data_IF_396578236029
#
_entry.id   IF_396578236029
#
_cell.length_a   1.000
_cell.length_b   1.000
_cell.length_c   1.000
_cell.angle_alpha   90.00
_cell.angle_beta   90.00
_cell.angle_gamma   90.00
#
_symmetry.space_group_name_H-M   'P 1'
#
loop_
_entity.id
_entity.type
_entity.pdbx_description
1 polymer ?
#
# COMPACT_ATOMS: atom_id res chain seq x y z
N UNK A 1 -28.56 68.93 2.70
CA UNK A 1 -27.35 68.23 3.23
C UNK A 1 -27.10 66.86 1.90
N UNK A 2 -26.67 67.05 1.32
CA UNK A 2 -26.28 65.36 0.57
C UNK A 2 -24.72 65.25 0.61
N UNK A 3 -24.49 64.58 1.01
CA UNK A 3 -23.37 64.01 1.76
C UNK A 3 -22.88 62.83 -0.10
N UNK A 4 -21.96 63.86 -0.90
CA UNK A 4 -21.60 62.87 -2.09
C UNK A 4 -20.90 61.93 -1.73
N UNK A 5 -21.09 60.99 -1.86
CA UNK A 5 -19.50 59.82 -1.99
C UNK A 5 -18.39 60.17 -2.79
N UNK A 6 -17.69 60.58 -2.21
CA UNK A 6 -16.02 60.41 -3.32
C UNK A 6 -15.79 59.54 -3.90
N UNK A 7 -15.62 58.81 -4.95
CA UNK A 7 -15.98 57.25 -5.80
C UNK A 7 -14.38 58.07 -6.41
N UNK A 8 -13.09 57.12 -5.71
CA UNK A 8 -11.96 57.35 -5.71
C UNK A 8 -11.64 56.99 -7.55
N UNK A 9 -11.76 57.82 -8.27
CA UNK A 9 -11.60 57.31 -9.96
C UNK A 9 -10.02 57.13 -10.13
N UNK A 10 -9.71 55.70 -9.62
CA UNK A 10 -8.58 55.29 -9.97
C UNK A 10 -8.13 55.18 -11.58
N UNK A 11 -7.34 55.86 -12.23
CA UNK A 11 -6.85 55.41 -13.62
C UNK A 11 -6.17 54.56 -14.23
N UNK A 12 -7.17 53.69 -15.09
CA UNK A 12 -6.91 52.83 -15.86
C UNK A 12 -5.46 52.10 -16.00
N UNK A 13 -4.56 53.30 -16.28
CA UNK A 13 -3.04 52.95 -16.16
C UNK A 13 -2.77 52.25 -14.74
N UNK A 14 -3.04 53.17 -14.05
CA UNK A 14 -2.63 52.54 -12.04
C UNK A 14 -3.08 51.32 -12.36
N UNK A 15 -4.49 50.90 -12.36
CA UNK A 15 -4.84 49.78 -12.17
C UNK A 15 -4.34 48.29 -13.11
N UNK A 16 -3.65 48.90 -14.46
CA UNK A 16 -2.50 47.82 -15.22
C UNK A 16 -1.83 48.04 -14.40
N UNK A 17 -1.15 48.58 -14.10
CA UNK A 17 0.15 48.65 -13.20
C UNK A 17 0.31 47.82 -11.87
N UNK A 18 -1.05 47.55 -11.17
CA UNK A 18 -1.24 47.01 -9.85
C UNK A 18 -1.06 45.70 -9.98
N UNK A 19 -2.36 45.22 -11.70
CA UNK A 19 -2.85 44.10 -11.85
C UNK A 19 -1.32 43.35 -12.46
N UNK A 20 -0.31 43.78 -12.66
CA UNK A 20 0.81 43.68 -13.79
C UNK A 20 1.90 43.20 -12.09
N UNK A 21 1.74 43.69 -11.32
CA UNK A 21 2.97 43.53 -9.73
C UNK A 21 1.85 42.61 -9.41
N UNK A 22 0.83 42.90 -9.32
CA UNK A 22 0.37 41.61 -8.51
C UNK A 22 0.33 40.38 -9.08
N UNK A 23 -0.07 40.18 -10.35
CA UNK A 23 0.73 38.94 -11.32
C UNK A 23 1.97 38.50 -11.12
N UNK A 24 2.97 39.17 -11.41
CA UNK A 24 4.51 39.22 -10.85
C UNK A 24 4.54 39.00 -9.75
N UNK A 25 4.30 39.31 -8.61
CA UNK A 25 4.55 38.89 -7.08
C UNK A 25 4.01 36.84 -6.98
N UNK A 26 2.63 36.94 -7.30
CA UNK A 26 2.05 35.98 -7.55
C UNK A 26 2.64 34.74 -8.03
N UNK A 27 3.69 34.68 -9.64
CA UNK A 27 3.97 34.05 -10.08
C UNK A 27 5.22 33.91 -9.31
N UNK A 28 6.26 34.41 -8.49
CA UNK A 28 7.22 34.67 -8.04
C UNK A 28 7.28 33.65 -7.18
N UNK A 29 6.22 33.93 -5.73
CA UNK A 29 5.98 32.65 -4.63
C UNK A 29 5.67 31.36 -5.10
N UNK A 30 4.96 31.81 -6.72
CA UNK A 30 4.67 30.04 -7.56
C UNK A 30 6.25 29.34 -7.59
N UNK A 31 7.01 30.11 -7.79
CA UNK A 31 8.81 29.81 -8.40
C UNK A 31 9.42 29.50 -6.73
N UNK A 32 9.22 29.92 -5.84
CA UNK A 32 9.81 29.80 -4.78
C UNK A 32 9.31 28.56 -3.66
N UNK A 33 7.57 28.56 -3.44
CA UNK A 33 7.62 27.92 -3.14
C UNK A 33 7.03 26.82 -3.53
N UNK A 34 6.25 26.87 -4.37
CA UNK A 34 5.58 25.15 -5.29
C UNK A 34 6.58 24.82 -6.39
N UNK A 35 7.05 25.12 -7.08
CA UNK A 35 7.85 24.71 -7.56
C UNK A 35 8.91 23.80 -7.57
N UNK A 36 9.80 24.34 -5.89
CA UNK A 36 10.65 23.62 -6.04
C UNK A 36 9.81 22.21 -5.33
N UNK A 37 8.97 22.45 -4.59
CA UNK A 37 8.23 21.04 -4.06
C UNK A 37 7.81 19.68 -5.18
N UNK A 38 7.02 20.62 -6.60
CA UNK A 38 6.74 20.18 -7.56
C UNK A 38 8.17 19.28 -8.13
N UNK A 39 9.09 20.20 -8.12
CA UNK A 39 10.41 19.28 -9.68
C UNK A 39 11.03 18.23 -8.15
N UNK A 40 10.72 18.34 -6.77
CA UNK A 40 11.09 17.21 -5.98
C UNK A 40 10.40 16.03 -6.19
N UNK A 41 8.78 16.19 -6.07
CA UNK A 41 8.04 15.28 -6.20
C UNK A 41 8.26 14.66 -7.48
N UNK A 42 8.45 15.29 -8.56
CA UNK A 42 9.01 14.49 -9.88
C UNK A 42 10.66 13.67 -10.30
N UNK A 43 11.19 14.36 -9.39
CA UNK A 43 12.52 13.70 -8.90
C UNK A 43 12.53 12.32 -8.13
N UNK A 44 11.89 12.36 -7.12
CA UNK A 44 11.62 11.10 -6.45
C UNK A 44 10.70 10.33 -7.28
N UNK A 45 10.01 10.64 -7.86
CA UNK A 45 8.50 9.37 -8.72
C UNK A 45 9.92 9.06 -9.87
N UNK A 46 10.65 9.77 -10.32
CA UNK A 46 11.26 9.23 -11.31
C UNK A 46 12.57 8.44 -11.10
N UNK A 47 13.10 8.80 -9.86
CA UNK A 47 13.82 7.78 -9.11
C UNK A 47 13.30 6.77 -8.55
N UNK A 48 12.25 6.75 -7.71
CA UNK A 48 11.73 5.67 -8.03
C UNK A 48 10.94 4.43 -8.78
N UNK A 49 10.71 5.10 -10.21
CA UNK A 49 10.44 4.80 -11.19
C UNK A 49 11.63 3.47 -12.23
N UNK A 50 12.88 4.37 -11.79
CA UNK A 50 14.11 3.94 -11.94
C UNK A 50 14.48 2.63 -11.44
N UNK A 51 14.43 2.68 -9.81
CA UNK A 51 14.57 1.89 -9.01
C UNK A 51 14.13 0.22 -9.30
N UNK A 52 12.39 0.60 -9.38
CA UNK A 52 11.53 0.02 -9.65
C UNK A 52 11.99 -0.85 -11.11
N UNK A 53 12.34 -0.12 -12.06
CA UNK A 53 13.09 -0.70 -13.73
C UNK A 53 13.91 -1.42 -13.18
N UNK A 54 15.05 -0.77 -12.19
CA UNK A 54 16.08 -2.46 -12.29
C UNK A 54 16.10 -3.53 -11.48
N UNK A 55 14.83 -3.37 -10.39
CA UNK A 55 14.09 -4.55 -9.87
C UNK A 55 13.39 -5.57 -10.88
N UNK A 56 12.73 -4.84 -11.04
CA UNK A 56 12.25 -5.95 -12.27
C UNK A 56 13.28 -6.51 -13.36
N UNK A 57 13.99 -5.89 -13.94
CA UNK A 57 14.99 -6.21 -15.02
C UNK A 57 16.01 -6.90 -14.01
N UNK A 58 16.22 -6.95 -12.60
CA UNK A 58 16.53 -8.24 -11.94
C UNK A 58 16.25 -9.31 -11.76
N UNK A 59 15.19 -9.06 -11.55
CA UNK A 59 14.07 -10.28 -11.24
C UNK A 59 13.88 -11.39 -12.44
N UNK A 60 13.68 -10.82 -13.56
CA UNK A 60 13.15 -10.84 -15.14
C UNK A 60 14.47 -12.29 -15.33
N UNK A 61 15.66 -11.41 -14.70
CA UNK A 61 16.64 -12.13 -15.40
C UNK A 61 16.97 -13.22 -14.30
N UNK A 62 16.99 -12.90 -12.71
CA UNK A 62 17.14 -14.30 -12.41
C UNK A 62 15.93 -15.77 -12.30
N UNK A 63 14.26 -14.95 -13.06
CA UNK A 63 13.86 -16.06 -13.68
C UNK A 63 14.29 -16.85 -14.87
N UNK A 64 14.45 -15.91 -15.94
CA UNK A 64 15.30 -16.53 -16.98
C UNK A 64 16.36 -17.24 -16.49
N UNK A 65 17.31 -17.38 -15.58
CA UNK A 65 18.52 -17.89 -15.53
C UNK A 65 18.11 -19.22 -14.31
N UNK A 66 16.87 -19.19 -14.25
CA UNK A 66 16.16 -20.61 -13.20
C UNK A 66 15.79 -21.34 -14.52
N UNK A 67 15.02 -20.94 -15.51
CA UNK A 67 14.82 -21.71 -16.43
C UNK A 67 15.67 -22.11 -17.84
N UNK A 68 17.11 -21.47 -17.83
CA UNK A 68 17.97 -21.75 -18.65
C UNK A 68 18.88 -22.79 -17.99
N UNK A 69 18.71 -22.93 -16.81
CA UNK A 69 19.26 -23.58 -16.04
C UNK A 69 18.49 -25.04 -15.70
N UNK A 70 17.24 -24.91 -15.96
CA UNK A 70 16.44 -26.02 -15.41
C UNK A 70 16.47 -26.68 -17.31
N UNK A 71 16.81 -26.01 -17.93
CA UNK A 71 17.02 -26.83 -19.53
C UNK A 71 18.52 -27.22 -19.92
N UNK A 72 19.40 -26.77 -18.81
CA UNK A 72 20.83 -27.34 -19.40
C UNK A 72 20.95 -28.83 -18.20
N UNK A 73 20.13 -29.34 -17.34
CA UNK A 73 19.57 -30.26 -17.34
C UNK A 73 19.40 -31.33 -18.07
N UNK A 74 18.52 -31.08 -19.47
CA UNK A 74 18.40 -31.80 -20.43
C UNK A 74 18.76 -32.00 -21.55
N UNK A 75 19.65 -32.74 -21.77
CA UNK A 75 20.73 -32.48 -23.29
C UNK A 75 19.64 -32.93 -24.55
N UNK A 76 19.99 -31.92 -25.72
CA UNK A 76 18.69 -31.52 -26.30
C UNK A 76 18.70 -30.28 -27.23
N UNK A 77 19.81 -30.18 -28.32
CA UNK A 77 19.90 -29.03 -29.37
C UNK A 77 18.42 -29.46 -30.17
N UNK A 78 17.57 -28.51 -30.05
CA UNK A 78 16.84 -27.92 -31.30
C UNK A 78 16.20 -26.84 -31.05
N UNK A 79 16.11 -25.48 -32.11
CA UNK A 79 15.39 -24.67 -32.34
C UNK A 79 14.61 -25.20 -33.39
N UNK A 80 13.30 -24.72 -33.52
CA UNK A 80 12.33 -25.09 -34.22
C UNK A 80 11.86 -23.27 -34.68
N UNK A 81 12.34 -22.65 -35.27
CA UNK A 81 11.72 -21.57 -36.32
C UNK A 81 10.61 -21.87 -36.89
N UNK A 82 9.74 -21.45 -36.85
CA UNK A 82 8.32 -21.55 -37.46
C UNK A 82 7.12 -21.31 -37.00
N UNK A 83 6.62 -19.95 -37.72
CA UNK A 83 5.78 -18.77 -38.07
C UNK A 83 4.71 -19.59 -37.96
N UNK A 84 3.71 -19.70 -36.86
CA UNK A 84 2.19 -19.81 -36.96
C UNK A 84 1.66 -18.61 -35.93
N UNK A 85 1.33 -17.46 -36.64
CA UNK A 85 0.14 -16.55 -35.92
C UNK A 85 -1.23 -17.10 -35.78
N UNK A 86 -1.08 -17.48 -34.49
CA UNK A 86 -2.15 -17.13 -33.83
C UNK A 86 -1.69 -16.58 -32.65
N UNK A 87 -2.48 -15.59 -32.53
CA UNK A 87 -1.82 -14.29 -31.31
C UNK A 87 -2.75 -15.16 -29.70
N UNK A 88 -1.63 -16.29 -29.36
CA UNK A 88 -1.94 -16.07 -28.00
C UNK A 88 -1.08 -14.84 -27.41
N UNK A 89 -2.32 -13.90 -27.26
CA UNK A 89 -1.47 -12.49 -26.42
C UNK A 89 -0.89 -13.57 -25.00
N UNK A 90 0.48 -13.83 -24.64
CA UNK A 90 1.04 -14.27 -23.69
C UNK A 90 1.04 -12.87 -23.07
N UNK A 91 -0.60 -13.58 -22.14
CA UNK A 91 -0.28 -12.20 -20.81
C UNK A 91 1.15 -12.60 -20.06
N UNK A 92 1.98 -11.55 -20.44
CA UNK A 92 3.50 -11.63 -19.59
C UNK A 92 2.36 -11.97 -17.96
N UNK A 93 2.47 -12.95 -17.37
CA UNK A 93 1.87 -13.04 -16.10
C UNK A 93 3.38 -12.90 -15.30
N UNK A 94 3.14 -12.00 -14.55
CA UNK A 94 4.39 -11.94 -13.42
C UNK A 94 3.93 -13.11 -12.17
N UNK A 95 3.23 -14.16 -12.54
CA UNK A 95 3.11 -14.83 -11.14
C UNK A 95 3.83 -16.02 -11.50
N UNK A 96 4.11 -16.70 -10.57
CA UNK A 96 4.87 -18.09 -10.43
C UNK A 96 3.50 -19.06 -10.99
N UNK A 97 4.25 -20.00 -11.43
CA UNK A 97 3.23 -20.86 -11.76
C UNK A 97 2.50 -22.30 -11.01
N UNK A 98 1.38 -22.30 -10.91
CA UNK A 98 0.63 -22.76 -9.71
C UNK A 98 1.91 -24.22 -8.87
N UNK A 99 2.38 -25.10 -9.84
CA UNK A 99 2.98 -25.76 -9.19
C UNK A 99 4.60 -25.39 -8.57
N UNK A 100 4.52 -24.11 -8.32
CA UNK A 100 5.91 -23.74 -7.31
C UNK A 100 6.18 -24.03 -6.00
N UNK A 101 6.66 -24.50 -6.17
CA UNK A 101 6.92 -25.31 -4.30
C UNK A 101 7.90 -23.78 -3.71
N UNK A 102 8.02 -23.96 -2.47
CA UNK A 102 8.39 -22.18 -1.52
C UNK A 102 9.98 -23.30 -0.61
N UNK A 103 10.67 -22.90 -1.05
CA UNK A 103 11.89 -23.43 -0.20
C UNK A 103 11.34 -22.40 1.25
N UNK A 104 11.73 -22.95 2.32
CA UNK A 104 11.53 -22.20 4.02
C UNK A 104 12.93 -20.95 3.89
N UNK A 105 13.45 -21.62 3.36
CA UNK A 105 14.85 -20.80 3.15
C UNK A 105 15.24 -19.31 2.16
N UNK A 106 14.29 -19.91 1.45
CA UNK A 106 14.06 -18.28 0.32
C UNK A 106 12.93 -17.48 0.54
N UNK A 107 13.00 -15.92 0.59
CA UNK A 107 12.61 -14.94 0.21
C UNK A 107 10.97 -15.39 -0.60
N UNK A 108 9.48 -14.94 0.60
CA UNK A 108 8.48 -15.11 -0.22
C UNK A 108 7.97 -14.36 -1.37
N UNK A 109 7.58 -15.23 -2.39
CA UNK A 109 7.43 -13.79 -4.31
C UNK A 109 6.11 -13.15 -3.20
N UNK A 110 6.17 -11.68 -3.91
CA UNK A 110 5.14 -10.64 -3.57
C UNK A 110 4.20 -10.63 -4.09
N UNK A 111 4.09 -11.43 -5.57
CA UNK A 111 2.90 -11.61 -6.53
C UNK A 111 2.32 -12.82 -6.59
N UNK A 112 1.33 -13.45 -6.01
CA UNK A 112 1.35 -14.90 -6.13
C UNK A 112 0.13 -15.40 -7.25
N UNK A 113 -0.13 -16.55 -7.27
CA UNK A 113 -1.06 -16.86 -8.82
C UNK A 113 -1.90 -17.18 -7.99
N UNK A 114 -2.55 -17.20 -6.68
CA UNK A 114 -3.51 -17.02 -6.03
C UNK A 114 -4.71 -16.14 -5.88
N UNK A 115 -3.81 -14.37 -6.04
CA UNK A 115 -3.86 -13.56 -5.78
C UNK A 115 -5.02 -13.00 -6.82
N UNK A 116 -6.21 -13.04 -6.76
CA UNK A 116 -7.45 -12.99 -7.46
C UNK A 116 -7.62 -11.55 -8.16
N UNK A 117 -7.26 -10.43 -7.22
CA UNK A 117 -7.24 -9.14 -8.01
C UNK A 117 -8.46 -8.98 -6.78
N UNK A 118 -9.94 -8.43 -7.08
CA UNK A 118 -11.29 -8.30 -6.48
C UNK A 118 -11.37 -8.69 -5.36
N UNK A 119 -11.66 -8.66 -3.90
CA UNK A 119 -12.66 -8.75 -2.86
C UNK A 119 -13.90 -8.88 -2.52
N UNK A 120 -14.18 -9.63 -2.46
CA UNK A 120 -15.76 -8.84 -2.01
C UNK A 120 -15.80 -9.10 -0.37
N UNK A 121 -16.45 -7.66 -0.34
CA UNK A 121 -16.17 -7.36 0.61
C UNK A 121 -17.54 -7.30 1.65
N UNK A 122 -17.74 -8.28 2.48
CA UNK A 122 -19.10 -8.16 3.52
C UNK A 122 -18.58 -7.17 4.40
N UNK A 123 -20.09 -6.43 4.49
CA UNK A 123 -19.95 -5.70 5.93
C UNK A 123 -21.07 -5.95 6.74
N UNK A 124 -21.59 -7.18 6.54
CA UNK A 124 -22.56 -7.65 8.10
C UNK A 124 -21.60 -7.55 9.07
N UNK A 125 -22.77 -7.10 10.23
CA UNK A 125 -22.14 -7.57 11.58
C UNK A 125 -21.52 -8.94 11.88
N UNK A 126 -20.62 -8.81 12.67
CA UNK A 126 -20.45 -10.05 12.96
C UNK A 126 -19.54 -10.19 14.29
N UNK A 127 -19.90 -11.13 15.15
CA UNK A 127 -19.33 -10.67 16.60
C UNK A 127 -17.92 -11.24 17.11
N UNK A 128 -17.14 -10.47 18.23
CA UNK A 128 -15.74 -11.33 18.15
C UNK A 128 -15.86 -12.83 18.72
N UNK A 129 -16.84 -13.20 18.81
CA UNK A 129 -16.99 -14.55 19.33
C UNK A 129 -17.14 -15.17 18.16
N UNK A 130 -17.84 -15.02 16.76
CA UNK A 130 -17.72 -16.10 15.84
C UNK A 130 -16.38 -15.58 14.93
N UNK A 131 -15.55 -14.22 15.36
CA UNK A 131 -14.53 -14.38 14.99
C UNK A 131 -13.49 -15.39 15.22
N UNK A 132 -13.23 -14.95 16.08
CA UNK A 132 -12.55 -16.41 17.13
C UNK A 132 -12.91 -17.54 16.76
N UNK A 133 -14.03 -17.98 16.45
CA UNK A 133 -14.30 -19.31 16.07
C UNK A 133 -13.78 -19.89 14.32
N UNK A 134 -14.21 -18.94 13.63
CA UNK A 134 -13.56 -18.52 12.69
C UNK A 134 -12.47 -18.82 12.49
N UNK A 135 -11.19 -18.01 13.49
CA UNK A 135 -9.90 -18.39 13.11
C UNK A 135 -9.42 -19.23 14.15
N UNK A 136 -10.34 -20.16 14.65
CA UNK A 136 -9.73 -21.12 15.96
C UNK A 136 -9.33 -22.67 15.29
N UNK A 137 -9.73 -22.61 14.21
CA UNK A 137 -8.85 -23.83 13.45
C UNK A 137 -7.64 -23.61 12.38
N UNK A 138 -7.25 -22.41 12.48
CA UNK A 138 -5.76 -22.02 12.40
C UNK A 138 -5.16 -21.94 13.02
N UNK A 139 -4.23 -22.97 13.75
CA UNK A 139 -3.01 -23.27 14.66
C UNK A 139 -2.18 -22.15 14.48
N UNK A 140 -1.89 -21.30 13.37
CA UNK A 140 -0.68 -20.53 13.05
C UNK A 140 -1.07 -19.23 13.22
N UNK A 141 -2.04 -18.98 14.20
CA UNK A 141 -2.33 -17.21 14.50
C UNK A 141 -2.03 -18.07 15.56
N UNK A 142 -0.78 -16.76 16.13
CA UNK A 142 -0.37 -16.69 17.91
C UNK A 142 -1.00 -15.75 18.42
N UNK A 143 -1.19 -15.88 19.87
CA UNK A 143 -1.88 -14.63 21.36
C UNK A 143 -1.36 -14.18 20.55
N UNK A 144 -2.22 -12.28 20.53
CA UNK A 144 -1.84 -10.90 19.80
C UNK A 144 -2.05 -10.97 18.43
N UNK A 145 -2.19 -11.80 17.68
CA UNK A 145 -2.50 -12.11 16.20
C UNK A 145 -1.68 -12.01 15.69
N UNK A 146 -0.77 -12.75 15.54
CA UNK A 146 0.70 -12.78 15.57
C UNK A 146 0.62 -13.85 14.65
N UNK A 147 1.15 -13.95 13.22
CA UNK A 147 1.18 -14.81 12.37
C UNK A 147 2.33 -14.79 11.72
N UNK A 148 2.61 -16.02 10.82
CA UNK A 148 3.95 -16.22 10.08
C UNK A 148 3.78 -17.53 9.27
N UNK A 149 4.31 -16.99 7.95
CA UNK A 149 4.75 -18.27 6.96
C UNK A 149 5.55 -19.29 7.20
N UNK A 150 5.40 -20.74 7.47
CA UNK A 150 6.15 -21.58 7.53
C UNK A 150 7.28 -21.91 6.40
N UNK A 151 6.24 -21.84 4.97
CA UNK A 151 6.85 -22.48 3.75
C UNK A 151 7.91 -21.69 2.86
N UNK A 152 8.04 -20.06 3.37
CA UNK A 152 8.97 -19.14 3.14
C UNK A 152 9.67 -18.26 4.17
N UNK A 153 10.24 -18.00 4.10
CA UNK A 153 10.96 -16.32 4.34
C UNK A 153 9.87 -15.27 3.86
N UNK A 154 9.17 -14.81 5.32
CA UNK A 154 8.24 -13.50 4.59
C UNK A 154 9.52 -12.30 4.21
N UNK A 155 9.17 -11.56 3.56
CA UNK A 155 9.75 -10.62 3.08
C UNK A 155 9.48 -9.03 4.06
N UNK A 156 8.32 -9.05 4.64
CA UNK A 156 8.30 -8.25 5.85
C UNK A 156 7.55 -8.81 6.63
N UNK A 157 8.28 -8.33 8.01
CA UNK A 157 7.43 -8.21 9.16
C UNK A 157 7.33 -6.70 9.45
N UNK A 158 5.52 -6.84 9.93
CA UNK A 158 4.70 -6.01 9.39
C UNK A 158 4.25 -5.79 10.93
N UNK A 159 4.05 -4.62 11.44
CA UNK A 159 3.00 -4.21 12.40
C UNK A 159 2.44 -3.21 11.97
N UNK A 160 0.48 -3.42 12.35
CA UNK A 160 -0.55 -3.27 11.97
C UNK A 160 -0.93 -2.38 13.00
N UNK A 161 -0.79 -1.55 12.61
CA UNK A 161 -1.41 -0.41 14.05
C UNK A 161 -2.61 0.45 13.49
N UNK A 162 -4.01 0.20 14.72
CA UNK A 162 -4.87 0.39 14.33
C UNK A 162 -5.25 1.59 16.00
N UNK A 163 -5.37 2.68 15.45
CA UNK A 163 -5.79 3.77 16.30
C UNK A 163 -7.54 3.56 16.34
N UNK A 164 -8.08 3.73 17.80
CA UNK A 164 -9.26 2.67 18.64
C UNK A 164 -9.96 3.84 19.11
N UNK A 165 -11.08 3.43 19.43
CA UNK A 165 -12.26 4.12 20.34
C UNK A 165 -13.59 3.75 20.21
N UNK A 166 -14.26 3.18 20.57
CA UNK A 166 -15.95 2.66 20.41
C UNK A 166 -16.22 2.49 18.81
N UNK A 167 -15.15 1.85 18.43
CA UNK A 167 -15.47 1.49 17.02
C UNK A 167 -15.97 -0.12 17.33
N UNK A 168 -16.36 -1.32 18.08
CA UNK A 168 -16.26 -2.45 18.77
C UNK A 168 -17.09 -3.39 17.27
N UNK A 169 -18.04 -2.62 16.55
CA UNK A 169 -18.90 -3.60 15.80
C UNK A 169 -17.60 -3.64 14.46
N UNK A 170 -17.25 -2.59 14.12
CA UNK A 170 -16.21 -1.90 13.22
C UNK A 170 -14.94 -3.26 13.20
N UNK A 171 -14.11 -3.39 14.35
CA UNK A 171 -13.16 -4.15 14.47
C UNK A 171 -13.40 -5.73 13.90
N UNK A 172 -14.24 -6.72 14.37
CA UNK A 172 -14.33 -8.10 14.31
C UNK A 172 -14.70 -7.71 12.47
N UNK A 173 -14.94 -7.12 11.86
CA UNK A 173 -15.39 -7.00 10.33
C UNK A 173 -14.19 -6.64 9.38
N UNK A 174 -13.02 -5.71 10.54
CA UNK A 174 -11.83 -5.56 9.74
C UNK A 174 -10.89 -6.92 10.18
N UNK A 175 -10.83 -7.95 10.58
CA UNK A 175 -10.15 -8.77 10.93
C UNK A 175 -10.69 -9.76 10.27
N UNK A 176 -12.35 -10.11 10.20
CA UNK A 176 -12.37 -11.15 8.98
C UNK A 176 -11.63 -10.83 7.41
N UNK A 177 -11.50 -9.75 6.94
CA UNK A 177 -10.84 -9.48 5.64
C UNK A 177 -9.55 -9.51 5.57
N UNK A 178 -9.05 -8.55 6.70
CA UNK A 178 -7.22 -8.25 6.47
C UNK A 178 -6.42 -9.80 7.29
N UNK A 179 -7.24 -10.53 8.10
CA UNK A 179 -6.40 -11.98 8.45
C UNK A 179 -6.00 -12.85 7.50
N UNK A 180 -7.54 -13.32 6.54
CA UNK A 180 -7.11 -13.97 5.40
C UNK A 180 -5.83 -13.25 4.24
N UNK A 181 -6.29 -11.64 3.99
CA UNK A 181 -5.65 -11.57 3.01
C UNK A 181 -4.13 -11.35 3.08
N UNK A 182 -3.37 -10.94 4.40
CA UNK A 182 -2.30 -10.52 4.72
C UNK A 182 -1.76 -12.16 5.23
N UNK A 183 -2.36 -12.79 5.20
CA UNK A 183 -1.83 -14.39 5.47
C UNK A 183 -1.37 -14.98 3.93
N UNK A 184 -2.50 -14.94 2.71
CA UNK A 184 -2.30 -14.77 1.19
C UNK A 184 -1.10 -13.96 0.59
N UNK A 185 -0.86 -13.05 1.35
CA UNK A 185 0.41 -12.16 1.07
C UNK A 185 1.74 -13.10 1.70
N UNK A 186 1.47 -13.59 2.23
CA UNK A 186 2.73 -14.35 3.04
C UNK A 186 3.54 -13.53 4.11
N UNK A 187 3.21 -12.26 4.41
CA UNK A 187 3.39 -11.62 5.47
C UNK A 187 3.62 -12.05 7.37
N UNK A 188 4.39 -11.60 7.71
CA UNK A 188 4.88 -11.78 8.67
C UNK A 188 4.31 -10.59 9.52
N UNK A 189 3.19 -10.62 10.38
CA UNK A 189 2.44 -9.98 11.00
C UNK A 189 1.75 -9.82 12.50
N UNK A 190 1.55 -8.85 12.97
CA UNK A 190 0.97 -8.58 14.12
C UNK A 190 0.05 -7.39 14.16
N UNK A 191 -1.26 -7.23 14.88
CA UNK A 191 -1.87 -6.51 14.98
C UNK A 191 -2.09 -5.66 16.46
N UNK A 192 -1.44 -4.14 16.39
CA UNK A 192 -1.59 -3.49 17.72
C UNK A 192 -2.89 -2.76 17.59
N UNK A 193 -3.89 -3.04 18.50
CA UNK A 193 -4.93 -2.17 18.63
C UNK A 193 -4.84 -1.06 19.77
N UNK A 194 -4.80 0.60 19.13
CA UNK A 194 -4.18 1.14 20.27
C UNK A 194 -5.44 2.27 20.74
N UNK A 195 -6.18 1.47 21.79
CA UNK A 195 -7.53 2.34 22.26
C UNK A 195 -6.87 4.26 23.08
N UNK A 196 -7.82 5.17 22.78
CA UNK A 196 -7.65 6.23 23.53
C UNK A 196 -8.71 5.76 24.44
N UNK A 197 -8.19 5.80 26.23
CA UNK A 197 -9.29 5.46 26.97
C UNK A 197 -9.38 7.16 27.14
N UNK A 198 -11.01 7.54 28.00
CA UNK A 198 -11.00 8.85 28.28
C UNK A 198 -12.32 9.21 27.63
N UNK A 199 -12.79 10.95 27.54
CA UNK A 199 -13.08 11.95 27.10
C UNK A 199 -12.58 13.08 26.41
N UNK A 200 -11.51 12.96 25.88
CA UNK A 200 -10.76 13.94 25.32
C UNK A 200 -11.06 13.89 23.61
N UNK A 201 -10.88 14.71 23.27
CA UNK A 201 -11.11 14.49 21.29
C UNK A 201 -10.06 13.31 21.39
N UNK A 202 -10.31 12.46 20.06
CA UNK A 202 -9.74 11.54 19.40
C UNK A 202 -8.47 11.77 19.01
N UNK A 203 -7.61 11.83 19.15
CA UNK A 203 -5.85 12.30 18.19
C UNK A 203 -5.23 11.01 17.72
N UNK A 204 -6.11 10.64 16.69
CA UNK A 204 -5.26 9.47 15.75
C UNK A 204 -3.93 9.58 15.64
N UNK A 205 -3.16 10.67 15.45
CA UNK A 205 -1.72 10.56 15.26
C UNK A 205 -1.37 10.20 16.14
N UNK A 206 -1.30 10.74 17.34
CA UNK A 206 -0.96 10.40 18.74
C UNK A 206 -0.81 8.82 18.65
N UNK A 207 -2.00 8.27 18.81
CA UNK A 207 -2.43 6.99 19.02
C UNK A 207 -1.17 5.86 17.76
N UNK A 208 -1.01 6.51 16.73
CA UNK A 208 -0.10 5.85 15.87
C UNK A 208 1.50 5.85 16.23
N UNK A 209 1.80 7.35 16.95
CA UNK A 209 3.02 7.24 17.68
C UNK A 209 3.27 5.86 19.00
N UNK A 210 2.11 6.32 19.42
CA UNK A 210 2.07 5.66 20.58
C UNK A 210 2.17 3.90 20.48
N UNK A 211 1.48 3.27 18.93
CA UNK A 211 1.83 1.99 18.56
C UNK A 211 2.85 1.81 18.21
N UNK A 212 3.16 2.48 17.55
CA UNK A 212 4.90 2.66 16.93
C UNK A 212 5.63 2.26 18.30
N UNK A 213 5.80 3.16 19.16
CA UNK A 213 6.73 2.80 20.36
C UNK A 213 6.67 1.62 21.05
N UNK A 214 5.72 0.73 21.18
CA UNK A 214 4.63 -0.15 21.78
C UNK A 214 4.91 -1.64 21.09
N UNK A 215 4.83 -1.57 19.69
CA UNK A 215 5.45 -2.65 18.84
C UNK A 215 6.63 -2.49 18.53
N UNK A 216 7.67 -1.89 18.49
CA UNK A 216 8.81 -1.96 18.51
C UNK A 216 9.62 -2.47 19.67
N UNK A 217 8.75 -2.51 21.41
CA UNK A 217 9.24 -3.17 22.39
C UNK A 217 8.94 -4.94 22.15
N UNK A 218 7.72 -4.66 21.46
CA UNK A 218 6.92 -6.32 21.47
C UNK A 218 8.11 -7.28 20.30
N UNK A 219 8.48 -6.30 19.14
CA UNK A 219 9.45 -7.11 18.12
C UNK A 219 10.19 -6.37 17.23
N UNK A 220 10.91 -7.08 16.96
CA UNK A 220 12.29 -6.32 15.44
C UNK A 220 10.76 -6.61 14.61
N UNK A 221 10.04 -5.35 14.24
CA UNK A 221 9.33 -4.93 13.02
C UNK A 221 10.21 -4.06 11.49
N UNK A 222 10.13 -4.72 10.48
CA UNK A 222 10.80 -4.05 9.21
C UNK A 222 9.71 -3.07 8.56
N UNK A 223 8.27 -3.38 8.42
CA UNK A 223 7.88 -2.24 8.18
C UNK A 223 6.34 -1.69 9.30
N UNK A 224 6.18 -0.85 9.14
CA UNK A 224 4.73 -0.51 9.87
C UNK A 224 3.66 0.15 9.11
N UNK A 225 2.46 0.07 9.18
CA UNK A 225 1.23 -0.14 8.65
C UNK A 225 0.42 0.90 9.50
N UNK A 226 0.06 2.07 9.26
CA UNK A 226 -1.04 2.60 9.88
C UNK A 226 -2.57 3.01 8.81
N UNK A 227 -3.70 2.00 9.88
CA UNK A 227 -4.65 1.47 9.05
C UNK A 227 -5.32 2.09 9.98
N UNK A 228 -6.45 2.97 9.64
CA UNK A 228 -8.41 2.42 9.98
C UNK A 228 -8.63 1.45 10.16
N UNK A 229 -9.56 1.33 11.37
CA UNK A 229 -10.24 0.42 11.29
C UNK A 229 -11.47 -0.15 10.90
N UNK A 230 -11.75 1.30 9.65
CA UNK A 230 -13.00 1.18 8.59
C UNK A 230 -12.54 1.18 7.68
N UNK A 231 -11.27 1.11 7.50
CA UNK A 231 -10.57 0.88 5.82
C UNK A 231 -10.74 -0.57 5.79
N UNK A 232 -11.54 -0.86 4.39
CA UNK A 232 -10.85 -2.60 3.77
C UNK A 232 -10.84 -2.51 2.55
N UNK A 233 -9.66 -3.49 2.17
CA UNK A 233 -9.11 -3.67 0.90
C UNK A 233 -10.03 -4.44 0.02
N UNK A 234 -10.26 -3.58 -0.96
CA UNK A 234 -10.74 -4.35 -2.13
C UNK A 234 -10.41 -5.23 -3.16
N UNK A 235 -9.03 -4.99 -3.17
CA UNK A 235 -8.13 -5.76 -3.67
C UNK A 235 -6.92 -6.47 -3.25
N UNK A 236 -6.64 -8.06 -3.38
CA UNK A 236 -5.94 -8.64 -2.64
C UNK A 236 -4.43 -8.86 -3.33
N UNK A 237 -4.43 -8.10 -4.26
CA UNK A 237 -2.71 -7.03 -4.88
C UNK A 237 -2.35 -6.40 -4.18
N UNK A 238 -3.09 -5.51 -3.60
CA UNK A 238 -2.30 -4.11 -2.86
C UNK A 238 -1.88 -4.51 -1.96
N UNK A 239 -0.48 -5.17 -2.23
CA UNK A 239 0.36 -6.00 -0.67
C UNK A 239 0.73 -5.07 0.05
N UNK A 240 0.56 -5.18 1.13
CA UNK A 240 0.68 -4.68 2.79
C UNK A 240 2.16 -5.29 3.31
N UNK A 241 3.22 -5.23 2.23
CA UNK A 241 4.42 -4.75 2.41
C UNK A 241 5.15 -3.12 2.24
N UNK A 242 6.47 -2.90 2.92
CA UNK A 242 6.95 -1.71 2.71
C UNK A 242 7.47 -1.80 1.44
N UNK A 243 7.99 -0.42 1.27
CA UNK A 243 8.74 -0.26 0.07
C UNK A 243 9.81 0.85 0.33
N UNK A 244 10.54 1.06 -0.91
CA UNK A 244 11.79 1.74 -0.30
C UNK A 244 11.41 3.50 -0.18
N UNK A 245 10.11 3.90 -0.07
CA UNK A 245 9.45 4.77 -0.27
C UNK A 245 7.98 4.89 0.38
N UNK A 246 7.91 5.69 1.59
CA UNK A 246 6.24 5.71 2.35
C UNK A 246 5.36 5.46 0.80
N UNK A 247 4.50 4.26 1.27
CA UNK A 247 3.44 3.96 0.65
C UNK A 247 1.85 4.42 1.05
N UNK A 248 1.30 4.90 0.20
CA UNK A 248 -0.14 5.08 0.82
C UNK A 248 -0.79 4.17 -0.06
N UNK A 249 -2.05 3.08 1.22
CA UNK A 249 -2.93 2.17 0.42
C UNK A 249 -4.03 2.58 0.27
N UNK A 250 -4.70 3.27 0.37
CA UNK A 250 -6.21 4.12 0.87
C UNK A 250 -6.05 5.26 -0.45
N UNK A 251 -5.46 5.16 -1.66
CA UNK A 251 -5.39 5.69 -2.95
C UNK A 251 -6.92 6.11 -3.54
N UNK A 252 -7.99 5.08 -3.36
CA UNK A 252 -9.19 5.07 -4.24
C UNK A 252 -9.87 4.28 -3.34
N UNK A 253 -11.29 5.20 -2.71
CA UNK A 253 -12.07 4.79 -1.62
C UNK A 253 -13.43 4.89 -2.21
N UNK A 254 -14.28 4.04 -1.73
CA UNK A 254 -15.48 3.78 -2.08
C UNK A 254 -16.36 5.21 -1.85
N UNK A 255 -16.35 5.64 -0.61
CA UNK A 255 -16.71 6.84 -0.07
C UNK A 255 -16.47 8.21 -1.13
N UNK A 256 -15.63 8.14 -1.87
CA UNK A 256 -15.14 8.92 -3.01
C UNK A 256 -15.27 8.14 -4.40
N UNK A 257 -15.91 7.52 -4.67
CA UNK A 257 -16.78 6.76 -6.12
C UNK A 257 -15.64 6.36 -6.91
N UNK A 258 -14.64 6.15 -6.01
CA UNK A 258 -12.97 5.76 -6.58
C UNK A 258 -12.53 7.02 -7.69
N UNK A 259 -13.25 8.16 -7.49
CA UNK A 259 -12.21 9.45 -7.96
C UNK A 259 -11.19 10.01 -7.56
#
# INVERSE_FOLDING_TARGET
MPLLRKVLRVSNRSMLAFIFFFSFSSSCLYFIYVAPGIANTYLFMVQARGIMLRENVKTIGHMIRLYTNKNTTLNGTDYPEGNNSSDCVAQTTMYLPENFTYSPYQACPEKLPYMRGLIDVNMSEISFDEIQQLFSKDLDIKPGGHWKPKDCKPRWKVAILIPFRNRHEHLPIFFRHLIPMLQKQRLEFAFYVVEQTGTQPFNRAMLFNVGFKEAMKDAVWDCIIFHDVDHLPENDRNYYGCGEMPRHFAAKLDKYMYM
#
